data_IF_126726138905
#
_entry.id   IF_126726138905
#
_cell.length_a   1.000
_cell.length_b   1.000
_cell.length_c   1.000
_cell.angle_alpha   90.00
_cell.angle_beta   90.00
_cell.angle_gamma   90.00
#
_symmetry.space_group_name_H-M   'P 1'
#
loop_
_entity.id
_entity.type
_entity.pdbx_description
1 polymer ?
#
# COMPACT_ATOMS: atom_id res chain seq x y z
N UNK A 1 2.42 -21.69 8.41
CA UNK A 1 2.53 -21.68 6.58
C UNK A 1 3.91 -21.11 6.19
N UNK A 2 3.95 -21.02 5.00
CA UNK A 2 5.07 -21.09 4.59
C UNK A 2 4.99 -19.45 4.28
N UNK A 3 5.84 -18.79 4.76
CA UNK A 3 5.83 -16.87 4.34
C UNK A 3 5.86 -16.87 2.94
N UNK A 4 5.44 -15.27 2.76
CA UNK A 4 5.70 -14.72 1.44
C UNK A 4 4.49 -14.94 0.28
N UNK A 5 4.43 -14.39 -0.34
CA UNK A 5 3.41 -14.15 -1.52
C UNK A 5 3.80 -13.68 -2.62
N UNK A 6 3.99 -14.05 -3.94
CA UNK A 6 5.16 -14.00 -4.75
C UNK A 6 4.22 -14.03 -6.69
N UNK A 7 3.01 -14.22 -6.00
CA UNK A 7 2.05 -13.86 -7.22
C UNK A 7 1.54 -12.39 -7.89
N UNK A 8 1.62 -12.24 -9.64
CA UNK A 8 1.35 -10.82 -9.41
C UNK A 8 0.19 -9.94 -8.28
N UNK A 9 0.22 -8.63 -7.86
CA UNK A 9 -0.38 -8.11 -7.00
C UNK A 9 -0.29 -6.58 -7.41
N UNK A 10 -1.86 -6.39 -7.91
CA UNK A 10 -1.99 -4.52 -8.70
C UNK A 10 -3.00 -4.08 -7.56
N UNK A 11 -2.72 -3.81 -6.76
CA UNK A 11 -3.65 -3.23 -5.87
C UNK A 11 -4.44 -1.40 -6.22
N UNK A 12 -5.50 -1.19 -6.10
CA UNK A 12 -6.24 -0.11 -5.63
C UNK A 12 -5.94 0.38 -4.17
N UNK A 13 -5.59 1.04 -4.20
CA UNK A 13 -5.60 1.49 -2.33
C UNK A 13 -6.40 2.61 -2.01
N UNK A 14 -7.18 2.94 -1.42
CA UNK A 14 -8.03 3.53 -1.13
C UNK A 14 -8.90 3.76 0.51
N UNK A 15 -7.98 3.46 0.96
CA UNK A 15 -7.92 2.82 2.55
C UNK A 15 -7.21 3.81 3.21
N UNK A 16 -7.29 5.76 2.41
CA UNK A 16 -7.23 7.02 3.24
C UNK A 16 -8.46 7.11 3.94
N UNK A 17 -8.40 7.44 5.20
CA UNK A 17 -9.33 7.77 6.39
C UNK A 17 -8.91 9.25 6.17
N UNK A 18 -8.57 9.56 7.21
CA UNK A 18 -8.71 10.84 7.80
C UNK A 18 -8.13 11.72 6.60
N UNK A 19 -7.15 11.81 5.63
CA UNK A 19 -6.98 12.09 4.69
C UNK A 19 -8.00 12.63 3.61
N UNK A 20 -8.68 11.75 3.11
CA UNK A 20 -9.90 11.36 2.38
C UNK A 20 -11.22 12.46 3.09
N UNK A 21 -11.40 12.14 4.22
CA UNK A 21 -12.26 12.98 5.13
C UNK A 21 -11.83 14.53 5.34
N UNK A 22 -10.39 14.92 5.58
CA UNK A 22 -10.18 16.32 5.42
C UNK A 22 -9.98 17.16 4.35
N UNK A 23 -9.21 16.23 3.04
CA UNK A 23 -8.57 16.71 1.93
C UNK A 23 -9.68 16.82 0.77
N UNK A 24 -10.62 15.69 0.58
CA UNK A 24 -11.28 15.58 -0.59
C UNK A 24 -12.91 16.21 0.00
N UNK A 25 -13.45 15.99 1.31
CA UNK A 25 -14.14 16.57 1.82
C UNK A 25 -14.46 18.14 2.29
N UNK A 26 -13.12 18.16 3.03
CA UNK A 26 -13.03 19.52 3.81
C UNK A 26 -14.01 19.41 5.11
N UNK A 27 -14.01 18.66 5.73
CA UNK A 27 -14.57 17.74 7.17
C UNK A 27 -13.35 17.69 8.51
N UNK A 28 -13.70 18.25 9.03
CA UNK A 28 -13.23 18.24 10.30
C UNK A 28 -14.17 17.68 11.53
N UNK A 29 -13.85 16.82 12.82
CA UNK A 29 -14.09 16.00 13.48
C UNK A 29 -14.83 15.10 13.59
N UNK A 30 -16.40 14.74 14.36
CA UNK A 30 -16.54 13.48 13.75
C UNK A 30 -17.88 13.47 12.88
N UNK A 31 -17.71 12.88 12.51
CA UNK A 31 -18.91 12.58 11.09
C UNK A 31 -20.01 12.32 11.42
N UNK A 32 -21.11 13.05 10.62
CA UNK A 32 -22.47 12.25 11.04
C UNK A 32 -22.78 11.63 10.52
N UNK A 33 -23.79 10.55 10.27
CA UNK A 33 -24.15 9.57 9.34
C UNK A 33 -24.03 9.78 7.60
N UNK A 34 -24.32 10.82 7.45
CA UNK A 34 -24.55 11.35 6.22
C UNK A 34 -23.57 11.63 5.74
N UNK A 35 -22.10 12.20 6.55
CA UNK A 35 -21.08 12.70 6.04
C UNK A 35 -20.12 11.37 5.66
N UNK A 36 -20.57 9.95 6.90
CA UNK A 36 -19.76 8.83 6.63
C UNK A 36 -20.76 8.26 5.30
N UNK A 37 -21.73 8.18 5.29
CA UNK A 37 -22.49 7.69 3.60
C UNK A 37 -21.59 8.53 2.52
N UNK A 38 -21.83 9.25 2.63
CA UNK A 38 -20.91 10.07 1.17
C UNK A 38 -19.54 9.75 0.81
N UNK A 39 -18.92 9.06 2.39
CA UNK A 39 -17.37 9.24 1.91
C UNK A 39 -17.61 7.53 1.43
N UNK A 40 -18.38 6.69 1.60
CA UNK A 40 -18.60 5.38 1.18
C UNK A 40 -19.06 5.27 -0.19
N UNK A 41 -19.96 6.14 -0.36
CA UNK A 41 -20.62 6.14 -1.88
C UNK A 41 -18.98 7.08 -3.17
N UNK A 42 -18.11 7.46 -2.60
CA UNK A 42 -17.08 8.10 -3.37
C UNK A 42 -16.54 7.02 -3.42
N UNK A 43 -15.59 6.00 -2.36
CA UNK A 43 -15.17 4.75 -2.55
C UNK A 43 -15.63 3.63 -3.55
N UNK A 44 -17.27 3.60 -3.34
CA UNK A 44 -17.92 2.93 -4.37
C UNK A 44 -17.56 3.53 -5.57
N UNK A 45 -17.60 4.52 -6.07
CA UNK A 45 -16.93 4.65 -7.09
C UNK A 45 -15.28 4.80 -7.60
N UNK A 46 -14.78 4.35 -6.47
CA UNK A 46 -12.87 4.00 -6.91
C UNK A 46 -13.15 2.28 -6.81
N UNK A 47 -13.85 1.75 -6.24
CA UNK A 47 -14.13 0.59 -6.53
C UNK A 47 -14.51 -0.05 -7.65
N UNK A 48 -15.85 0.36 -8.15
CA UNK A 48 -16.63 0.28 -9.53
C UNK A 48 -15.45 0.84 -10.49
N UNK A 49 -14.60 1.48 -10.52
CA UNK A 49 -13.69 1.83 -11.51
C UNK A 49 -12.46 0.71 -12.06
N UNK A 50 -12.15 0.56 -10.71
CA UNK A 50 -11.35 -1.23 -10.94
C UNK A 50 -12.05 -2.44 -11.60
N UNK A 51 -13.58 -2.25 -11.54
CA UNK A 51 -14.36 -3.49 -11.94
C UNK A 51 -14.29 -2.94 -13.49
N UNK A 52 -14.28 -1.79 -13.83
CA UNK A 52 -14.29 -1.16 -14.92
C UNK A 52 -13.04 -1.27 -16.07
N UNK A 53 -11.91 -1.25 -15.39
CA UNK A 53 -10.61 -2.17 -15.42
C UNK A 53 -10.49 -3.58 -15.64
N UNK A 54 -11.06 -4.36 -14.96
CA UNK A 54 -11.00 -6.26 -14.91
C UNK A 54 -11.97 -5.94 -16.36
N UNK A 55 -13.03 -5.57 -16.71
CA UNK A 55 -14.12 -5.49 -17.61
C UNK A 55 -13.49 -5.42 -19.12
N UNK A 56 -12.70 -4.13 -18.90
CA UNK A 56 -11.59 -4.08 -20.16
C UNK A 56 -10.19 -4.76 -20.03
N UNK A 57 -9.76 -5.79 -19.42
CA UNK A 57 -8.89 -6.89 -19.84
C UNK A 57 -7.74 -6.85 -19.09
N UNK A 58 -7.73 -5.79 -17.91
CA UNK A 58 -6.81 -6.20 -16.64
C UNK A 58 -7.07 -7.65 -16.21
N UNK A 59 -6.21 -8.36 -15.67
CA UNK A 59 -6.44 -9.34 -15.03
C UNK A 59 -7.25 -9.71 -13.94
N UNK A 60 -8.30 -10.62 -13.56
CA UNK A 60 -8.87 -10.38 -12.30
C UNK A 60 -8.14 -10.88 -11.36
N UNK A 61 -7.08 -12.08 -11.34
CA UNK A 61 -6.47 -12.76 -10.27
C UNK A 61 -5.42 -11.91 -9.98
N UNK A 62 -4.80 -10.71 -10.56
CA UNK A 62 -3.57 -9.88 -10.64
C UNK A 62 -4.62 -8.74 -9.87
N UNK A 63 -5.64 -8.27 -9.94
CA UNK A 63 -6.51 -7.58 -9.51
C UNK A 63 -6.62 -7.50 -7.77
N UNK A 64 -6.42 -6.05 -7.14
CA UNK A 64 -7.10 -6.51 -5.71
C UNK A 64 -7.16 -4.52 -5.45
N UNK A 65 -7.87 -4.40 -3.84
CA UNK A 65 -8.59 -3.48 -3.54
C UNK A 65 -7.22 -3.55 -2.14
N UNK A 66 -7.70 -2.47 -1.91
CA UNK A 66 -6.70 -1.92 -0.42
C UNK A 66 -8.11 -0.58 0.57
N UNK A 67 -8.70 -1.13 0.76
CA UNK A 67 -10.05 -0.09 1.48
C UNK A 67 -10.16 -0.42 3.40
N UNK A 68 -10.56 0.44 3.72
CA UNK A 68 -11.00 0.54 5.04
C UNK A 68 -12.10 -0.07 5.56
N UNK A 69 -12.23 -0.66 6.57
CA UNK A 69 -13.55 -1.48 7.24
C UNK A 69 -14.35 0.04 7.58
N UNK A 70 -14.06 1.25 7.53
CA UNK A 70 -15.04 2.08 8.49
C UNK A 70 -16.28 2.52 6.95
N UNK A 71 -15.17 2.63 6.25
CA UNK A 71 -15.79 3.40 4.89
C UNK A 71 -16.23 2.42 3.81
N UNK A 72 -15.75 1.24 3.43
CA UNK A 72 -15.35 0.30 2.73
C UNK A 72 -16.44 -1.46 3.02
N UNK A 73 -16.22 -1.32 4.36
CA UNK A 73 -17.05 -3.00 4.83
C UNK A 73 -18.25 -3.62 4.15
N UNK A 74 -18.62 -2.79 3.20
CA UNK A 74 -19.77 -3.26 2.24
C UNK A 74 -18.43 -3.94 0.82
N UNK A 75 -17.47 -3.00 0.67
CA UNK A 75 -16.91 -3.22 -0.44
C UNK A 75 -16.28 -4.25 -0.27
N UNK A 76 -15.29 -4.49 1.15
CA UNK A 76 -14.83 -5.46 1.58
C UNK A 76 -15.60 -6.55 1.02
N UNK A 77 -16.50 -6.80 1.67
CA UNK A 77 -17.57 -7.93 1.63
C UNK A 77 -17.55 -8.75 0.16
N UNK A 78 -18.10 -7.21 -1.00
CA UNK A 78 -18.58 -7.55 -2.38
C UNK A 78 -17.33 -8.58 -3.17
N UNK A 79 -16.68 -7.28 -2.71
CA UNK A 79 -15.01 -7.22 -3.08
C UNK A 79 -14.09 -8.96 -3.12
N UNK A 80 -14.44 -9.65 -2.30
CA UNK A 80 -14.49 -11.11 -1.45
C UNK A 80 -15.60 -12.41 -2.37
N UNK A 81 -16.84 -11.66 -2.53
CA UNK A 81 -17.71 -12.76 -3.26
C UNK A 81 -17.45 -12.48 -4.72
N UNK A 82 -16.81 -11.40 -5.45
CA UNK A 82 -16.35 -11.46 -6.43
C UNK A 82 -14.66 -11.86 -6.65
N UNK A 83 -14.23 -12.31 -5.45
CA UNK A 83 -12.70 -13.35 -5.99
C UNK A 83 -11.78 -12.55 -6.08
N UNK A 84 -12.17 -11.07 -5.59
CA UNK A 84 -10.90 -10.12 -5.90
C UNK A 84 -9.58 -10.42 -4.62
N UNK A 85 -8.43 -10.16 -4.97
CA UNK A 85 -7.82 -9.62 -3.71
C UNK A 85 -8.32 -8.62 -3.18
N UNK A 86 -8.28 -8.67 -1.81
CA UNK A 86 -8.63 -7.86 -0.40
C UNK A 86 -7.87 -7.44 0.17
N UNK A 87 -7.10 -6.31 0.62
CA UNK A 87 -6.74 -5.67 1.41
C UNK A 87 -7.36 -4.86 2.37
N UNK A 88 -6.76 -5.21 4.28
CA UNK A 88 -8.13 -4.32 4.96
C UNK A 88 -6.66 -3.67 6.06
N UNK A 89 -6.86 -2.56 5.95
CA UNK A 89 -5.21 -2.08 7.26
C UNK A 89 -6.07 -2.17 8.54
N UNK A 90 -4.97 -2.74 9.43
CA UNK A 90 -5.23 -2.77 11.17
C UNK A 90 -4.89 -1.84 11.48
N UNK A 91 -3.73 -0.97 11.06
CA UNK A 91 -3.23 0.27 11.75
C UNK A 91 -4.48 1.26 12.42
N UNK A 92 -4.22 2.10 12.99
CA UNK A 92 -4.84 3.31 13.43
C UNK A 92 -4.68 4.53 12.41
N UNK A 93 -5.69 5.22 11.85
CA UNK A 93 -5.00 6.17 11.05
C UNK A 93 -4.42 6.99 11.72
N UNK A 94 -3.53 7.96 10.91
CA UNK A 94 -2.86 9.13 11.11
C UNK A 94 -1.88 9.38 12.43
N UNK A 95 -1.48 8.06 12.41
CA UNK A 95 -0.37 7.70 13.71
C UNK A 95 1.06 8.23 13.39
N UNK A 96 1.49 8.22 14.56
CA UNK A 96 3.29 8.23 14.34
C UNK A 96 3.79 6.95 14.17
N UNK A 97 3.52 6.79 15.68
CA UNK A 97 4.03 5.18 16.21
C UNK A 97 3.25 4.03 16.12
N UNK A 98 3.34 3.23 15.34
CA UNK A 98 2.18 2.31 15.00
C UNK A 98 1.87 1.58 16.66
N UNK A 99 0.02 1.52 16.23
CA UNK A 99 -1.12 0.74 16.83
C UNK A 99 -1.90 0.48 16.41
N UNK A 100 -3.07 -0.11 16.96
CA UNK A 100 -4.26 -1.16 16.45
C UNK A 100 -5.00 -0.43 16.45
N UNK A 101 -6.07 0.07 15.19
CA UNK A 101 -7.14 0.69 15.33
C UNK A 101 -7.88 0.37 16.42
N UNK A 102 -8.23 -1.11 16.09
CA UNK A 102 -9.85 -1.97 17.52
C UNK A 102 -8.31 -1.88 19.07
N UNK A 103 -7.65 -1.69 19.34
CA UNK A 103 -6.73 -2.42 20.13
C UNK A 103 -6.50 -3.78 20.42
N UNK A 104 -7.06 -4.49 21.68
CA UNK A 104 -6.92 -5.33 21.99
C UNK A 104 -7.96 -6.28 21.08
N UNK A 105 -8.97 -5.76 20.66
CA UNK A 105 -9.76 -6.64 19.07
C UNK A 105 -9.64 -6.63 18.12
N UNK A 106 -8.08 -6.39 17.36
CA UNK A 106 -8.19 -6.36 16.26
C UNK A 106 -7.73 -7.65 15.53
N UNK A 107 -7.51 -8.56 16.15
CA UNK A 107 -8.01 -10.16 15.50
C UNK A 107 -9.24 -10.36 15.44
N UNK A 108 -10.39 -9.97 16.34
CA UNK A 108 -11.89 -10.17 15.55
C UNK A 108 -12.38 -9.48 14.39
N UNK A 109 -11.69 -7.89 14.31
CA UNK A 109 -11.41 -7.00 13.22
C UNK A 109 -11.01 -7.67 11.88
N UNK A 110 -10.10 -8.11 11.89
CA UNK A 110 -9.88 -9.43 10.73
C UNK A 110 -10.23 -10.28 10.73
N UNK A 111 -10.57 -11.02 11.55
CA UNK A 111 -11.36 -12.55 11.04
C UNK A 111 -12.49 -11.75 10.64
N UNK A 112 -13.13 -10.73 11.02
CA UNK A 112 -14.49 -10.29 10.66
C UNK A 112 -14.81 -10.34 8.89
N UNK A 113 -13.67 -9.72 8.45
CA UNK A 113 -13.52 -9.92 7.09
C UNK A 113 -12.71 -11.10 6.23
N UNK A 114 -11.92 -11.30 7.03
CA UNK A 114 -10.58 -12.21 6.42
C UNK A 114 -10.27 -11.73 4.95
N UNK A 115 -9.64 -10.67 4.72
CA UNK A 115 -8.87 -10.60 3.78
C UNK A 115 -7.59 -10.58 3.28
N UNK A 116 -7.39 -10.94 2.16
CA UNK A 116 -6.33 -11.76 1.85
C UNK A 116 -4.84 -11.52 2.27
N UNK A 117 -5.20 -9.58 2.87
CA UNK A 117 -4.18 -9.19 3.17
C UNK A 117 -4.52 -8.15 4.35
N UNK A 118 -3.97 -8.61 5.85
CA UNK A 118 -3.95 -7.77 6.62
C UNK A 118 -2.80 -6.51 6.49
N UNK A 119 -3.28 -5.42 6.07
CA UNK A 119 -2.06 -4.15 5.90
C UNK A 119 -1.72 -3.52 7.20
N UNK A 120 -0.55 -3.11 7.30
CA UNK A 120 0.00 -2.51 8.03
C UNK A 120 0.58 -0.92 7.94
N UNK A 121 0.60 0.10 8.23
CA UNK A 121 1.42 1.02 7.82
C UNK A 121 2.48 1.55 8.41
N UNK A 122 3.66 1.51 8.47
CA UNK A 122 4.47 1.89 10.11
C UNK A 122 5.86 2.66 9.36
N UNK A 123 5.73 4.24 10.25
CA UNK A 123 6.96 4.96 9.91
C UNK A 123 7.80 4.30 10.87
N UNK A 124 9.23 4.11 10.19
CA UNK A 124 10.33 3.02 10.88
C UNK A 124 11.59 3.81 9.99
N UNK A 125 12.19 4.56 10.48
CA UNK A 125 13.74 5.39 10.60
C UNK A 125 14.92 4.58 11.69
N UNK A 126 15.22 3.17 11.15
CA UNK A 126 16.11 3.00 11.71
C UNK A 126 17.69 3.86 12.67
N UNK A 127 17.40 4.92 12.48
CA UNK A 127 18.51 5.95 12.84
C UNK A 127 17.38 7.00 13.66
N UNK A 128 15.96 6.67 14.08
CA UNK A 128 15.45 7.59 14.73
C UNK A 128 15.42 7.28 15.85
N UNK A 129 13.90 7.30 16.90
CA UNK A 129 13.95 7.19 18.21
C UNK A 129 13.67 5.63 18.55
N UNK A 130 15.02 4.88 18.53
CA UNK A 130 15.07 3.50 19.21
C UNK A 130 14.04 3.04 19.99
N UNK A 131 13.32 3.81 20.80
CA UNK A 131 12.55 3.17 22.34
C UNK A 131 11.25 3.12 21.29
N UNK A 132 10.84 3.93 20.20
CA UNK A 132 9.17 3.84 19.86
C UNK A 132 9.45 2.72 18.93
N UNK A 133 11.02 2.20 17.92
CA UNK A 133 11.05 1.36 17.23
C UNK A 133 10.64 0.27 17.96
N UNK A 134 11.52 0.19 18.66
CA UNK A 134 11.20 -1.42 19.88
C UNK A 134 9.86 -1.52 19.98
N UNK A 135 9.10 -0.16 20.48
CA UNK A 135 7.49 -0.53 20.97
C UNK A 135 6.75 -0.96 19.94
N UNK A 136 6.88 -0.35 18.50
CA UNK A 136 6.69 -1.02 17.40
C UNK A 136 6.68 -2.12 16.87
N UNK A 137 7.69 -2.44 16.79
CA UNK A 137 8.30 -3.58 16.47
C UNK A 137 7.36 -4.92 17.52
N UNK A 138 7.90 -4.91 18.43
CA UNK A 138 6.96 -5.71 19.45
C UNK A 138 5.14 -5.61 19.29
N UNK A 139 4.73 -4.58 18.95
CA UNK A 139 3.26 -4.58 18.63
C UNK A 139 3.40 -5.61 17.18
N UNK A 140 3.94 -5.21 16.20
CA UNK A 140 4.36 -5.67 14.42
C UNK A 140 4.23 -7.00 14.76
N UNK A 141 4.71 -7.83 15.51
CA UNK A 141 5.61 -9.29 15.82
C UNK A 141 3.84 -10.47 16.69
N UNK A 142 3.54 -8.96 17.64
CA UNK A 142 2.57 -10.27 17.79
C UNK A 142 1.40 -9.97 16.32
N UNK A 143 1.11 -9.12 15.94
CA UNK A 143 -0.11 -9.29 14.60
C UNK A 143 0.79 -10.22 13.52
N UNK A 144 1.76 -10.03 13.27
CA UNK A 144 2.67 -10.96 12.62
C UNK A 144 1.89 -12.51 13.24
N UNK A 145 2.89 -13.21 14.14
CA UNK A 145 2.87 -14.12 14.77
C UNK A 145 1.09 -14.43 14.30
N UNK A 146 -0.25 -13.50 15.19
CA UNK A 146 -1.43 -13.69 15.08
C UNK A 146 -1.82 -14.31 13.56
N UNK A 147 -1.17 -13.47 12.43
CA UNK A 147 -1.96 -13.97 11.34
C UNK A 147 -1.15 -15.43 10.57
N UNK A 148 0.17 -15.90 10.77
CA UNK A 148 0.98 -16.70 10.78
C UNK A 148 0.12 -17.95 11.49
N UNK A 149 -0.50 -17.86 12.71
CA UNK A 149 -0.70 -19.26 13.44
C UNK A 149 -2.54 -19.08 13.37
N UNK A 150 -3.02 -17.88 13.51
CA UNK A 150 -4.59 -18.19 13.35
C UNK A 150 -5.16 -17.23 12.67
N UNK A 151 -4.74 -17.29 11.43
CA UNK A 151 -5.25 -16.39 10.55
C UNK A 151 -5.76 -17.00 9.08
N UNK A 152 -6.23 -16.85 8.00
CA UNK A 152 -5.96 -16.97 6.67
C UNK A 152 -5.11 -15.76 5.97
N UNK A 153 -5.36 -14.21 6.51
CA UNK A 153 -4.41 -13.28 6.28
C UNK A 153 -3.69 -12.93 5.82
N UNK A 154 -3.04 -12.44 5.15
CA UNK A 154 -1.07 -12.30 4.58
C UNK A 154 -0.82 -11.31 5.04
N UNK A 155 0.30 -11.12 5.87
CA UNK A 155 0.83 -9.42 6.53
C UNK A 155 1.26 -8.60 5.00
N UNK A 156 0.98 -8.06 4.71
CA UNK A 156 1.48 -6.38 4.06
C UNK A 156 1.27 -5.89 4.68
N UNK A 157 3.14 -5.49 4.65
CA UNK A 157 3.94 -4.24 5.33
C UNK A 157 4.15 -3.20 4.38
N UNK A 158 3.25 -2.23 4.79
CA UNK A 158 3.52 -0.77 4.21
C UNK A 158 4.76 -0.04 5.11
N UNK A 159 5.95 -0.11 4.37
CA UNK A 159 6.87 0.90 5.14
C UNK A 159 7.20 1.85 4.53
N UNK A 160 7.24 3.06 5.44
CA UNK A 160 7.88 4.44 5.37
C UNK A 160 8.75 4.58 6.35
N UNK A 161 9.67 4.95 5.56
CA UNK A 161 11.26 5.90 6.02
C UNK A 161 11.19 7.31 5.78
N UNK A 162 10.93 8.25 6.85
CA UNK A 162 10.47 10.08 6.81
C UNK A 162 11.74 10.01 7.55
N UNK A 163 12.30 11.08 6.81
CA UNK A 163 13.66 11.58 7.22
C UNK A 163 13.12 12.17 8.61
N UNK A 164 14.80 11.75 9.30
CA UNK A 164 14.45 12.66 10.82
C UNK A 164 15.38 14.35 10.60
N UNK A 165 15.10 14.77 11.61
CA UNK A 165 15.53 16.31 11.36
C UNK A 165 17.17 16.39 11.16
N UNK A 166 17.71 16.02 11.47
CA UNK A 166 19.03 16.10 11.74
C UNK A 166 20.08 15.34 10.12
N UNK A 167 19.06 14.05 9.57
CA UNK A 167 18.96 13.69 8.71
C UNK A 167 19.23 14.80 7.06
N UNK A 168 17.79 15.64 7.77
CA UNK A 168 17.72 16.92 6.85
C UNK A 168 19.00 18.13 7.17
N UNK A 169 18.60 18.13 7.66
CA UNK A 169 19.69 19.18 8.23
C UNK A 169 21.39 19.31 7.92
N UNK A 170 21.64 17.80 7.45
CA UNK A 170 23.23 17.26 6.99
C UNK A 170 22.69 17.59 5.22
N UNK A 171 21.58 17.54 4.84
CA UNK A 171 21.05 17.36 3.29
C UNK A 171 20.79 18.67 3.18
N UNK A 172 20.98 19.88 4.16
CA UNK A 172 20.83 21.32 3.92
C UNK A 172 18.87 21.69 3.77
N UNK A 173 17.92 20.69 3.59
CA UNK A 173 16.46 20.48 3.74
C UNK A 173 16.15 20.47 2.41
N UNK A 174 17.65 19.39 1.32
CA UNK A 174 17.14 18.77 0.44
C UNK A 174 16.31 17.38 0.43
N UNK A 175 15.42 17.22 0.34
CA UNK A 175 14.57 16.11 0.40
C UNK A 175 14.73 15.03 -0.20
N UNK A 176 14.57 15.24 -2.18
CA UNK A 176 15.24 14.69 -3.16
C UNK A 176 16.98 13.82 -2.89
N UNK A 177 17.70 14.75 -2.28
CA UNK A 177 19.07 14.00 -1.24
C UNK A 177 18.57 12.99 -0.79
N UNK A 178 17.81 13.32 0.25
CA UNK A 178 16.91 12.13 0.87
C UNK A 178 16.80 10.97 0.43
N UNK A 179 15.88 11.00 -0.28
CA UNK A 179 14.90 10.36 -0.99
C UNK A 179 16.10 9.04 -2.02
N UNK A 180 17.15 9.94 -2.35
CA UNK A 180 17.85 9.30 -3.51
C UNK A 180 19.22 8.22 -3.31
N UNK A 181 19.97 8.81 -1.83
CA UNK A 181 21.18 8.97 -1.17
C UNK A 181 20.92 8.01 0.23
N UNK A 182 19.76 8.69 0.91
CA UNK A 182 20.15 7.86 2.30
C UNK A 182 18.56 7.21 2.39
N UNK A 183 17.11 7.13 2.31
CA UNK A 183 16.14 6.53 2.00
C UNK A 183 16.51 4.99 1.89
N UNK A 184 17.38 4.73 0.66
CA UNK A 184 17.35 3.63 0.16
C UNK A 184 17.75 2.52 1.55
N UNK A 185 19.00 3.29 1.87
CA UNK A 185 20.10 2.48 2.84
C UNK A 185 19.00 2.08 3.64
N UNK A 186 18.28 3.20 4.64
CA UNK A 186 17.54 3.06 5.47
C UNK A 186 16.30 1.98 5.35
N UNK A 187 15.97 2.07 3.97
CA UNK A 187 14.80 0.95 4.11
C UNK A 187 15.14 -0.51 3.61
N UNK A 188 16.39 -0.37 3.55
CA UNK A 188 17.24 -2.37 3.84
C UNK A 188 17.70 -2.25 4.93
N UNK A 189 17.95 -1.31 5.82
CA UNK A 189 18.50 -1.86 7.17
C UNK A 189 16.89 -1.91 7.90
N UNK A 190 15.72 -0.97 8.12
CA UNK A 190 14.53 -0.75 8.78
C UNK A 190 13.68 -2.40 8.23
N UNK A 191 13.87 -2.94 6.75
CA UNK A 191 13.53 -4.59 6.54
C UNK A 191 13.96 -5.40 7.73
N UNK A 192 15.77 -5.21 7.57
CA UNK A 192 16.46 -6.34 8.54
C UNK A 192 16.33 -6.06 9.81
N UNK A 193 16.30 -5.47 10.43
CA UNK A 193 15.76 -4.60 11.79
C UNK A 193 14.03 -5.31 12.57
N UNK A 194 13.18 -5.23 11.27
CA UNK A 194 11.90 -5.84 11.68
C UNK A 194 12.09 -7.81 11.53
N UNK A 195 12.85 -7.76 10.33
CA UNK A 195 12.68 -9.93 10.64
C UNK A 195 13.74 -10.17 11.73
N UNK A 196 14.86 -9.73 12.20
CA UNK A 196 15.65 -9.72 13.51
C UNK A 196 14.26 -9.67 14.69
N UNK A 197 13.67 -8.39 14.81
CA UNK A 197 12.85 -8.68 15.61
C UNK A 197 11.36 -9.33 15.45
N UNK A 198 11.18 -10.69 14.37
CA UNK A 198 10.54 -11.21 14.37
C UNK A 198 9.23 -10.93 13.43
N UNK A 199 9.07 -10.19 12.99
CA UNK A 199 8.43 -9.60 11.78
C UNK A 199 8.48 -10.19 10.72
N UNK A 200 7.16 -11.52 10.32
CA UNK A 200 7.33 -12.24 8.94
C UNK A 200 6.53 -11.00 8.38
N UNK A 201 6.34 -10.24 7.43
CA UNK A 201 5.98 -9.83 6.48
C UNK A 201 5.89 -10.90 4.90
N UNK A 202 4.95 -11.23 4.52
CA UNK A 202 4.29 -11.47 3.16
C UNK A 202 4.29 -11.39 2.03
N UNK A 203 4.13 -9.41 2.02
CA UNK A 203 4.88 -8.83 0.97
C UNK A 203 4.95 -7.13 1.79
N UNK A 204 5.67 -6.75 1.30
CA UNK A 204 6.84 -5.41 1.39
C UNK A 204 6.13 -4.75 0.73
N UNK A 205 5.91 -3.72 0.95
CA UNK A 205 4.58 -2.72 -0.06
C UNK A 205 5.19 -1.11 0.16
N UNK A 206 6.40 -0.75 -0.44
CA UNK A 206 7.41 0.22 -0.23
C UNK A 206 7.43 1.35 -1.36
N UNK A 207 8.07 2.34 -0.58
CA UNK A 207 7.90 3.51 -1.38
C UNK A 207 9.10 3.25 -2.08
N UNK A 208 8.78 4.14 -3.62
CA UNK A 208 9.40 4.20 -4.57
C UNK A 208 11.12 4.46 -4.91
N UNK A 209 11.55 3.60 -5.52
CA UNK A 209 12.86 3.58 -5.90
C UNK A 209 13.41 4.31 -6.93
N UNK A 210 14.71 5.24 -7.52
CA UNK A 210 14.96 6.07 -8.22
C UNK A 210 15.68 4.43 -9.25
N UNK A 211 16.90 3.96 -8.64
CA UNK A 211 18.01 3.03 -9.30
C UNK A 211 17.19 1.42 -8.69
N UNK A 212 17.74 0.69 -10.46
CA UNK A 212 17.26 -0.96 -10.25
C UNK A 212 18.22 -1.72 -8.87
N UNK A 213 19.32 -0.77 -8.84
CA UNK A 213 19.95 -1.28 -7.48
C UNK A 213 19.70 -1.43 -6.01
N UNK A 214 19.09 -0.27 -5.92
CA UNK A 214 18.25 -0.27 -4.87
C UNK A 214 17.12 -1.25 -4.79
N UNK A 215 16.25 -1.46 -5.37
CA UNK A 215 15.51 -2.42 -5.51
C UNK A 215 15.76 -4.00 -5.36
N UNK A 216 17.09 -4.23 -6.08
CA UNK A 216 17.77 -5.35 -5.82
C UNK A 216 17.94 -5.55 -4.30
N UNK A 217 18.77 -4.57 -3.87
CA UNK A 217 19.06 -4.84 -2.57
C UNK A 217 17.63 -4.96 -1.31
N UNK A 218 16.41 -3.78 -1.41
CA UNK A 218 15.63 -4.70 -1.29
C UNK A 218 14.84 -5.92 -1.04
N UNK A 219 14.81 -6.39 -2.41
CA UNK A 219 14.52 -7.64 -2.29
C UNK A 219 15.23 -8.75 -1.94
N UNK A 220 16.86 -8.83 -2.34
CA UNK A 220 17.83 -9.07 -1.16
C UNK A 220 17.46 -9.74 0.29
N UNK A 221 17.22 -8.34 0.46
CA UNK A 221 17.16 -8.41 2.22
C UNK A 221 15.93 -8.79 2.35
N UNK A 222 14.78 -8.63 1.69
CA UNK A 222 13.48 -9.20 1.66
C UNK A 222 13.46 -10.89 2.10
N UNK A 223 13.85 -11.16 1.16
CA UNK A 223 14.57 -13.12 0.77
C UNK A 223 15.62 -13.47 2.10
N UNK A 224 16.26 -12.78 2.91
CA UNK A 224 17.06 -13.19 3.85
C UNK A 224 16.65 -14.41 4.71
N UNK A 225 17.49 -15.28 5.22
CA UNK A 225 16.53 -16.11 6.03
C UNK A 225 15.23 -17.52 5.55
N UNK A 226 16.09 -17.65 4.23
CA UNK A 226 15.03 -18.36 3.50
C UNK A 226 13.30 -17.97 3.00
N UNK A 227 13.44 -16.96 2.74
CA UNK A 227 12.21 -15.95 2.57
C UNK A 227 11.66 -15.48 1.26
N UNK A 228 12.23 -16.20 0.21
CA UNK A 228 12.00 -16.68 -0.99
C UNK A 228 10.91 -16.35 -1.70
N UNK A 229 10.14 -16.73 -0.94
CA UNK A 229 8.25 -16.32 -1.12
C UNK A 229 7.92 -15.09 -1.11
N UNK A 230 8.92 -13.90 -0.05
CA UNK A 230 8.10 -12.82 -0.16
C UNK A 230 8.40 -11.71 -1.03
N UNK A 231 7.16 -11.00 -1.83
CA UNK A 231 7.16 -10.66 -2.97
C UNK A 231 7.25 -8.94 -2.13
N UNK A 232 7.92 -7.92 -3.04
CA UNK A 232 7.28 -6.40 -2.96
C UNK A 232 6.81 -5.98 -4.17
N UNK A 233 6.29 -4.57 -3.44
CA UNK A 233 5.38 -4.27 -4.32
C UNK A 233 5.44 -2.58 -3.99
N UNK A 234 5.15 -1.48 -5.27
CA UNK A 234 5.77 -0.31 -4.86
C UNK A 234 4.19 0.38 -4.52
N UNK A 235 4.68 1.77 -3.62
CA UNK A 235 3.77 2.62 -3.45
C UNK A 235 3.82 3.99 -4.41
N UNK A 236 2.50 4.86 -4.41
CA UNK A 236 2.92 6.06 -5.46
C UNK A 236 3.59 6.92 -4.63
N UNK A 237 3.03 7.65 -3.06
CA UNK A 237 3.30 8.25 -1.95
C UNK A 237 2.54 9.64 -2.53
N UNK A 238 1.38 9.57 -3.27
CA UNK A 238 0.99 10.50 -3.95
C UNK A 238 1.63 11.66 -4.34
N UNK A 239 3.19 11.30 -5.10
CA UNK A 239 3.98 12.30 -6.23
C UNK A 239 3.21 12.39 -7.34
N UNK A 240 4.13 13.25 -8.34
CA UNK A 240 3.73 13.23 -9.77
C UNK A 240 3.59 12.13 -9.98
N UNK A 241 2.85 12.09 -11.15
CA UNK A 241 2.12 11.26 -11.92
C UNK A 241 3.25 10.39 -12.60
N UNK A 242 4.21 11.45 -13.27
CA UNK A 242 5.58 10.88 -13.75
C UNK A 242 6.54 10.37 -12.90
N UNK A 243 6.54 10.65 -11.62
CA UNK A 243 7.74 10.38 -11.05
C UNK A 243 7.24 8.52 -10.49
N UNK A 244 5.87 8.60 -10.44
CA UNK A 244 5.60 7.31 -9.52
C UNK A 244 5.31 6.24 -11.09
N UNK A 245 5.05 6.92 -12.34
CA UNK A 245 5.60 6.13 -13.47
C UNK A 245 7.27 5.51 -13.49
N UNK A 246 8.04 6.25 -13.73
CA UNK A 246 9.10 5.83 -13.20
C UNK A 246 9.91 5.18 -12.12
N UNK A 247 9.12 4.94 -11.15
CA UNK A 247 9.62 4.24 -9.83
C UNK A 247 8.73 2.67 -10.09
N UNK A 248 8.05 2.42 -10.76
CA UNK A 248 6.94 1.55 -11.45
C UNK A 248 7.67 0.92 -12.40
N UNK A 249 8.23 1.61 -13.67
CA UNK A 249 9.00 1.10 -14.84
C UNK A 249 10.59 0.49 -14.23
N UNK A 250 11.14 1.22 -12.99
CA UNK A 250 12.42 0.73 -12.00
C UNK A 250 12.41 -0.61 -11.39
N UNK A 251 11.15 -0.33 -10.73
CA UNK A 251 11.04 -1.70 -9.81
C UNK A 251 10.36 -3.03 -10.96
N UNK A 252 9.96 -2.99 -11.64
CA UNK A 252 9.02 -3.85 -12.28
C UNK A 252 10.09 -4.69 -13.36
N UNK A 253 11.70 -3.99 -13.29
CA UNK A 253 12.97 -4.88 -13.72
C UNK A 253 13.51 -5.90 -13.04
N UNK A 254 13.16 -5.63 -11.41
CA UNK A 254 13.69 -6.40 -10.58
C UNK A 254 12.84 -7.72 -10.40
N UNK A 255 13.39 -8.75 -10.48
CA UNK A 255 12.84 -10.06 -9.70
C UNK A 255 12.78 -9.82 -8.34
N UNK A 256 11.04 -10.40 -8.02
CA UNK A 256 11.16 -10.11 -6.40
C UNK A 256 9.83 -8.60 -6.37
N UNK A 257 9.89 -7.68 -7.42
CA UNK A 257 9.02 -6.90 -7.17
C UNK A 257 7.83 -7.29 -8.14
N UNK A 258 6.60 -7.96 -7.75
CA UNK A 258 5.55 -8.77 -8.29
C UNK A 258 3.99 -7.72 -8.62
N UNK A 259 4.34 -6.25 -8.66
CA UNK A 259 3.29 -5.39 -8.53
C UNK A 259 3.55 -4.37 -7.77
N UNK A 260 2.14 -3.41 -7.50
CA UNK A 260 2.26 -1.73 -7.23
C UNK A 260 0.79 -2.11 -6.27
N UNK A 261 1.21 -0.68 -5.59
CA UNK A 261 -0.07 0.08 -4.84
C UNK A 261 -0.33 1.50 -5.57
N UNK A 262 -0.90 1.87 -6.33
CA UNK A 262 -0.97 3.23 -6.26
C UNK A 262 -2.62 3.53 -6.59
N UNK A 263 -3.02 4.47 -5.88
CA UNK A 263 -4.68 5.23 -5.38
C UNK A 263 -4.60 6.55 -5.97
N UNK A 264 -4.62 7.26 -5.20
CA UNK A 264 -4.19 8.64 -5.38
C UNK A 264 -4.11 9.55 -6.86
N UNK A 265 -3.44 8.87 -7.77
CA UNK A 265 -2.77 9.18 -8.78
C UNK A 265 -3.57 8.88 -9.71
N UNK A 266 -4.54 7.78 -9.14
CA UNK A 266 -5.56 6.85 -10.09
C UNK A 266 -6.81 8.18 -10.15
N UNK A 267 -7.40 7.59 -8.77
CA UNK A 267 -8.53 8.14 -7.95
C UNK A 267 -9.09 9.80 -8.02
N UNK A 268 -7.86 10.41 -7.22
CA UNK A 268 -8.43 11.45 -6.97
C UNK A 268 -9.28 12.19 -7.52
N UNK A 269 -8.43 13.21 -8.68
CA UNK A 269 -8.89 13.87 -9.70
C UNK A 269 -10.22 13.49 -10.11
N UNK A 270 -10.44 12.46 -10.72
CA UNK A 270 -11.99 11.80 -11.46
C UNK A 270 -12.69 12.58 -10.45
N UNK A 271 -12.40 11.67 -8.99
CA UNK A 271 -13.70 12.48 -7.89
C UNK A 271 -13.68 13.43 -7.59
N UNK A 272 -12.72 14.18 -7.71
CA UNK A 272 -13.00 15.54 -7.30
C UNK A 272 -13.91 16.32 -8.66
N UNK A 273 -13.74 15.85 -9.92
CA UNK A 273 -14.27 16.65 -10.43
C UNK A 273 -15.84 16.49 -10.79
N UNK A 274 -15.87 14.58 -10.48
CA UNK A 274 -17.02 14.47 -10.36
C UNK A 274 -18.03 14.96 -9.29
N UNK A 275 -17.63 15.17 -8.04
CA UNK A 275 -18.09 15.75 -7.01
C UNK A 275 -18.64 16.98 -7.03
N UNK A 276 -18.15 17.88 -7.71
CA UNK A 276 -18.28 19.43 -8.49
C UNK A 276 -19.60 19.36 -9.32
N UNK A 277 -20.09 18.12 -9.83
CA UNK A 277 -20.72 17.86 -10.71
C UNK A 277 -20.52 18.26 -12.32
N UNK A 278 -19.17 18.17 -12.63
CA UNK A 278 -18.67 18.71 -14.05
C UNK A 278 -18.81 17.36 -14.81
N UNK A 279 -18.60 16.38 -13.91
CA UNK A 279 -18.72 14.93 -15.19
C UNK A 279 -19.82 14.08 -14.26
N UNK A 280 -20.53 13.09 -14.97
CA UNK A 280 -21.49 11.81 -14.32
C UNK A 280 -20.05 11.16 -13.33
N UNK A 281 -21.05 10.29 -13.38
CA UNK A 281 -20.35 9.34 -12.38
C UNK A 281 -19.93 8.36 -13.25
N UNK A 282 -20.57 7.75 -13.76
CA UNK A 282 -20.19 6.36 -15.10
C UNK A 282 -18.94 7.44 -15.77
N UNK A 283 -18.47 9.01 -15.76
CA UNK A 283 -17.23 8.99 -16.27
C UNK A 283 -16.30 8.99 -15.69
N UNK A 284 -16.31 9.29 -14.39
CA UNK A 284 -15.31 9.21 -13.25
C UNK A 284 -15.28 7.69 -13.00
N UNK A 285 -16.07 6.57 -12.97
CA UNK A 285 -15.83 5.40 -13.01
C UNK A 285 -14.62 4.65 -14.33
N UNK A 286 -15.13 5.00 -15.50
CA UNK A 286 -14.46 4.82 -16.59
C UNK A 286 -12.85 5.46 -16.68
N UNK A 287 -13.08 7.27 -16.03
CA UNK A 287 -12.13 7.43 -16.32
C UNK A 287 -10.37 6.97 -15.02
N UNK A 288 -11.48 6.71 -13.58
CA UNK A 288 -10.32 5.48 -12.90
C UNK A 288 -10.08 4.41 -13.11
N UNK A 289 -10.89 3.47 -13.97
CA UNK A 289 -10.49 2.55 -14.76
C UNK A 289 -9.46 1.91 -15.62
N UNK A 290 -9.69 3.18 -16.35
CA UNK A 290 -8.40 3.91 -17.29
C UNK A 290 -7.55 4.02 -17.23
N UNK A 291 -6.75 4.55 -15.95
CA UNK A 291 -6.08 5.27 -15.34
C UNK A 291 -5.13 4.16 -14.69
N UNK A 292 -6.41 3.48 -13.77
CA UNK A 292 -5.38 1.92 -13.49
C UNK A 292 -5.02 1.14 -13.99
N UNK A 293 -5.94 0.79 -15.27
CA UNK A 293 -5.30 0.05 -16.23
C UNK A 293 -3.78 0.45 -16.86
N UNK A 294 -3.88 1.98 -16.90
CA UNK A 294 -2.71 3.05 -17.75
C UNK A 294 -1.35 1.97 -16.64
N UNK A 295 -1.27 1.75 -15.58
CA UNK A 295 -0.18 1.49 -14.42
C UNK A 295 -0.14 0.00 -14.48
N UNK A 296 -1.07 -0.60 -14.82
CA UNK A 296 -1.11 -2.30 -15.14
C UNK A 296 -0.04 -2.47 -15.85
N UNK A 297 -0.61 -1.70 -17.86
CA UNK A 297 0.36 -1.94 -19.32
C UNK A 297 1.59 -1.38 -18.40
N UNK A 298 2.03 -0.11 -18.18
CA UNK A 298 3.28 0.39 -17.87
C UNK A 298 3.94 -1.09 -16.86
N UNK A 299 3.76 -1.20 -15.88
CA UNK A 299 4.53 -2.29 -15.00
C UNK A 299 4.72 -3.82 -16.08
N UNK A 300 3.74 -4.25 -16.62
CA UNK A 300 3.48 -5.29 -17.51
C UNK A 300 4.65 -5.22 -18.72
N UNK A 301 4.62 -4.30 -19.09
CA UNK A 301 5.62 -3.67 -20.36
C UNK A 301 7.17 -3.87 -19.61
N UNK A 302 7.28 -3.17 -18.86
CA UNK A 302 8.89 -2.80 -18.41
C UNK A 302 9.20 -4.27 -17.79
N UNK A 303 8.72 -5.20 -17.50
CA UNK A 303 8.64 -6.66 -17.00
C UNK A 303 9.34 -7.12 -17.94
N UNK A 304 7.83 -7.27 -18.99
CA UNK A 304 8.00 -7.76 -20.91
C UNK A 304 9.71 -7.65 -21.29
N UNK A 305 10.02 -6.35 -20.87
CA UNK A 305 11.31 -5.54 -21.66
C UNK A 305 12.35 -6.25 -21.11
N UNK A 306 12.50 -7.09 -19.45
CA UNK A 306 13.74 -7.25 -18.84
C UNK A 306 13.43 -9.09 -19.27
N UNK A 307 12.35 -9.66 -19.49
CA UNK A 307 12.52 -10.76 -20.28
C UNK A 307 13.34 -11.10 -21.87
N UNK A 308 13.36 -9.85 -22.36
CA UNK A 308 13.73 -9.88 -23.72
C UNK A 308 15.28 -9.78 -23.21
N UNK A 309 16.06 -8.92 -22.49
CA UNK A 309 17.39 -8.74 -22.16
C UNK A 309 18.00 -9.21 -21.52
N UNK A 310 17.44 -10.62 -20.85
CA UNK A 310 18.00 -11.46 -19.85
C UNK A 310 18.32 -12.93 -20.61
#
# INVERSE_FOLDING_TARGET
>A
MTIGFNADLYILPFDHRGSFQTKMFGWTGTLTPEQTAQIAAAKQVIYEGLKAAVSSGVPQEKAGILVDEQFGAAILRDAAKEEFMTACPAEKSAQDEFDFEFGKDFAEHIEKFNPTFCKVLVRYNPEGDRALNQRQTARLKLLSDFLHDNSRSLLMFELLVPAEKEQLERLKGDKNAYDLEIRPRLMVQAIQELQDGGVEADVWKIEGLDRTEDCEKIVATAHQGGRDKVGCIILGRGEDPQKVRQWMETAARVTGFIGFAVGRTVFWDPLIVWRSQRITRDAAVAEIGERYRSFVDIFENARHWRKKSA
#
